data_IF_405011658337
#
_entry.id   IF_405011658337
#
_cell.length_a   1.000
_cell.length_b   1.000
_cell.length_c   1.000
_cell.angle_alpha   90.00
_cell.angle_beta   90.00
_cell.angle_gamma   90.00
#
_symmetry.space_group_name_H-M   'P 1'
#
loop_
_entity.id
_entity.type
_entity.pdbx_description
1 polymer ?
#
# COMPACT_ATOMS: atom_id res chain seq x y z
N UNK A 1 12.27 1.42 12.15
CA UNK A 1 12.78 -0.03 12.18
C UNK A 1 12.24 -1.28 11.18
N UNK A 2 12.76 -1.81 10.34
CA UNK A 2 12.10 -2.50 9.16
C UNK A 2 11.08 -3.86 9.48
N UNK A 3 10.76 -4.36 8.62
CA UNK A 3 9.71 -5.70 9.39
C UNK A 3 10.13 -6.38 8.17
N UNK A 4 10.05 -8.04 8.43
CA UNK A 4 9.98 -8.82 7.08
C UNK A 4 9.11 -9.59 7.59
N UNK A 5 8.17 -10.22 6.39
CA UNK A 5 7.17 -10.69 6.07
C UNK A 5 7.35 -11.97 5.38
N UNK A 6 7.13 -13.32 5.92
CA UNK A 6 7.18 -14.04 5.40
C UNK A 6 5.47 -14.88 5.02
N UNK A 7 4.45 -15.20 3.84
CA UNK A 7 3.34 -15.48 4.00
C UNK A 7 3.75 -17.12 3.92
N UNK A 8 2.90 -18.31 4.77
CA UNK A 8 2.54 -19.09 4.95
C UNK A 8 2.89 -20.17 3.89
N UNK A 9 2.01 -19.49 2.76
CA UNK A 9 1.95 -19.75 1.10
C UNK A 9 3.71 -19.80 0.70
N UNK A 10 4.42 -19.24 1.02
CA UNK A 10 5.62 -19.12 0.27
C UNK A 10 5.19 -18.17 -0.88
N UNK A 11 4.50 -17.17 -0.88
CA UNK A 11 4.06 -16.45 -1.89
C UNK A 11 4.47 -14.98 -1.26
N UNK A 12 4.94 -13.87 -2.40
CA UNK A 12 5.61 -12.61 -1.76
C UNK A 12 3.98 -12.00 -1.38
N UNK A 13 4.59 -11.29 -0.27
CA UNK A 13 2.95 -10.15 -0.22
C UNK A 13 2.56 -8.95 -1.15
N UNK A 14 1.06 -9.26 -1.45
CA UNK A 14 0.74 -8.45 -2.61
C UNK A 14 -0.10 -7.09 -2.52
N UNK A 15 -0.12 -6.87 -0.61
CA UNK A 15 -0.52 -5.79 -0.46
C UNK A 15 -0.18 -5.88 1.07
N UNK A 16 0.42 -5.12 2.32
CA UNK A 16 -0.11 -5.54 3.50
C UNK A 16 -0.24 -3.56 4.50
N UNK A 17 -1.00 -3.94 5.61
CA UNK A 17 -1.45 -2.66 5.87
C UNK A 17 -1.03 -2.88 7.70
N UNK A 18 -0.65 -1.77 8.35
CA UNK A 18 -1.06 -1.78 9.44
C UNK A 18 -1.98 -2.07 9.83
N UNK A 19 -2.62 -2.32 11.46
CA UNK A 19 -3.98 -2.74 11.90
C UNK A 19 -3.62 -2.43 13.76
N UNK A 20 -4.14 -1.18 14.34
CA UNK A 20 -3.10 -1.32 15.66
C UNK A 20 -1.81 -1.99 15.77
N UNK A 21 -1.56 -2.84 16.40
CA UNK A 21 -0.75 -2.91 17.05
C UNK A 21 -0.03 -4.84 16.42
N UNK A 22 -0.53 -5.23 14.68
CA UNK A 22 -0.50 -6.15 13.80
C UNK A 22 -0.27 -5.74 12.73
N UNK A 23 -0.24 -6.33 11.59
CA UNK A 23 -0.54 -6.07 10.50
C UNK A 23 -0.56 -7.33 9.45
N UNK A 24 -2.14 -6.88 8.92
CA UNK A 24 -2.51 -7.27 7.93
C UNK A 24 -2.30 -7.51 6.33
N UNK A 25 -1.61 -8.69 6.04
CA UNK A 25 -1.37 -8.75 5.02
C UNK A 25 -2.08 -9.90 4.04
N UNK A 26 -2.17 -10.18 2.38
CA UNK A 26 -2.91 -10.54 1.57
C UNK A 26 -1.75 -10.86 0.27
N UNK A 27 -2.02 -11.82 -0.03
CA UNK A 27 -1.40 -12.39 -1.57
C UNK A 27 -2.01 -12.40 -3.04
N UNK A 28 -3.10 -11.80 -2.57
CA UNK A 28 -4.03 -12.08 -4.07
C UNK A 28 -4.29 -13.36 -4.41
N UNK A 29 -3.99 -14.59 -4.30
CA UNK A 29 -4.17 -16.05 -5.09
C UNK A 29 -5.00 -16.44 -4.57
N UNK A 30 -5.17 -16.70 -2.64
CA UNK A 30 -6.32 -17.28 -1.76
C UNK A 30 -6.96 -16.60 -1.19
N UNK A 31 -8.06 -16.93 -0.64
CA UNK A 31 -9.01 -16.44 0.36
C UNK A 31 -8.92 -16.24 1.35
N UNK A 32 -7.81 -15.81 1.53
CA UNK A 32 -7.13 -15.64 3.14
C UNK A 32 -6.26 -14.28 3.77
N UNK A 33 -6.61 -13.32 4.34
CA UNK A 33 -6.09 -12.32 5.07
C UNK A 33 -5.05 -13.12 6.23
N UNK A 34 -3.76 -12.73 6.00
CA UNK A 34 -2.75 -13.50 7.26
C UNK A 34 -2.37 -11.96 8.21
N UNK A 35 -2.44 -12.14 9.14
CA UNK A 35 -2.03 -11.28 11.00
C UNK A 35 -0.42 -11.74 11.03
N UNK A 36 0.22 -10.62 10.99
CA UNK A 36 1.58 -10.68 11.97
C UNK A 36 1.82 -9.94 13.10
N UNK A 37 2.55 -9.73 13.80
CA UNK A 37 2.66 -9.47 14.91
C UNK A 37 4.05 -8.09 13.96
N UNK A 38 4.12 -7.13 14.85
CA UNK A 38 5.30 -5.96 14.18
C UNK A 38 6.96 -6.66 14.46
N UNK A 39 7.00 -8.07 14.46
CA UNK A 39 7.79 -8.19 14.49
C UNK A 39 7.74 -9.14 13.55
N UNK A 40 7.45 -9.34 12.47
CA UNK A 40 6.75 -9.94 11.23
C UNK A 40 6.92 -11.38 11.28
N UNK A 41 6.27 -11.77 12.58
CA UNK A 41 5.55 -12.95 12.61
C UNK A 41 4.40 -13.44 12.32
N UNK A 42 3.59 -14.25 11.71
CA UNK A 42 2.01 -14.77 11.63
C UNK A 42 1.80 -15.41 12.77
N UNK A 43 0.85 -15.04 12.66
CA UNK A 43 0.03 -14.95 14.24
C UNK A 43 -1.44 -16.20 13.74
N UNK A 44 -1.69 -15.31 13.08
CA UNK A 44 -3.80 -15.84 12.49
C UNK A 44 -3.79 -15.78 10.82
N UNK A 45 -4.44 -16.47 10.76
CA UNK A 45 -5.22 -16.38 9.12
C UNK A 45 -6.54 -16.50 9.20
N UNK A 46 -7.07 -15.49 8.53
CA UNK A 46 -8.65 -15.53 8.78
C UNK A 46 -8.80 -15.84 7.40
N UNK A 47 -10.08 -16.62 7.12
CA UNK A 47 -10.78 -16.79 5.69
C UNK A 47 -11.57 -15.56 5.24
N UNK A 48 -11.11 -14.92 3.86
CA UNK A 48 -11.81 -13.87 3.30
C UNK A 48 -13.07 -14.52 2.29
N UNK A 49 -13.70 -13.81 1.89
CA UNK A 49 -14.93 -13.92 0.72
C UNK A 49 -13.94 -14.20 -0.58
N UNK A 50 -12.95 -13.49 -0.63
CA UNK A 50 -12.29 -13.27 -1.81
C UNK A 50 -10.82 -13.14 -1.94
N UNK A 51 -10.04 -13.34 -2.93
CA UNK A 51 -8.59 -13.28 -3.09
C UNK A 51 -8.50 -12.11 -3.25
N UNK A 52 -7.74 -11.13 -2.37
CA UNK A 52 -8.08 -9.40 -2.03
C UNK A 52 -6.62 -9.39 -2.63
N UNK A 53 -6.33 -8.63 -3.64
CA UNK A 53 -5.08 -8.16 -4.13
C UNK A 53 -4.66 -6.96 -3.37
N UNK A 54 -5.86 -6.29 -2.39
CA UNK A 54 -5.42 -5.04 -2.13
C UNK A 54 -5.84 -5.34 -1.13
N UNK A 55 -5.22 -4.49 0.07
CA UNK A 55 -5.85 -4.27 2.04
C UNK A 55 -5.56 -3.30 2.08
N UNK A 56 -5.74 -1.89 2.56
CA UNK A 56 -5.61 -0.61 3.48
C UNK A 56 -6.40 -0.60 4.61
N UNK A 57 -6.00 -0.21 5.82
CA UNK A 57 -6.62 0.61 6.99
C UNK A 57 -7.33 1.83 6.73
N UNK A 58 -8.43 1.46 6.87
CA UNK A 58 -9.85 2.64 6.95
C UNK A 58 -9.92 2.79 8.51
N UNK A 59 -9.52 4.08 8.78
CA UNK A 59 -8.81 4.50 10.07
C UNK A 59 -10.51 5.36 10.57
N UNK A 60 -11.35 5.77 9.38
CA UNK A 60 -12.64 6.36 9.66
C UNK A 60 -13.96 5.65 10.40
N UNK A 61 -13.55 4.18 9.99
CA UNK A 61 -14.86 3.21 10.28
C UNK A 61 -13.97 1.77 10.64
N UNK A 62 -12.82 1.78 11.52
CA UNK A 62 -11.55 0.78 12.50
C UNK A 62 -12.12 -0.14 11.03
N UNK A 63 -11.69 -0.43 9.90
CA UNK A 63 -12.12 -1.49 9.01
C UNK A 63 -11.27 -0.88 7.86
N UNK A 64 -11.34 -1.83 6.61
CA UNK A 64 -10.41 -2.01 5.65
C UNK A 64 -11.48 -1.63 4.07
N UNK A 65 -10.60 -1.10 3.39
CA UNK A 65 -10.34 -1.03 2.28
C UNK A 65 -9.93 -1.91 1.45
N UNK A 66 -10.40 -3.40 0.85
CA UNK A 66 -10.02 -4.06 -0.03
C UNK A 66 -10.50 -3.86 -1.73
N UNK A 67 -9.49 -4.52 -2.40
CA UNK A 67 -10.03 -5.13 -4.25
C UNK A 67 -9.11 -6.75 -4.30
N UNK A 68 -10.08 -6.66 -4.94
CA UNK A 68 -9.69 -8.49 -6.12
C UNK A 68 -9.82 -7.77 -7.41
N UNK A 69 -8.52 -8.35 -7.92
CA UNK A 69 -8.19 -7.86 -9.39
C UNK A 69 -9.16 -8.30 -10.50
N UNK A 70 -10.14 -9.54 -10.35
CA UNK A 70 -11.20 -9.86 -11.24
C UNK A 70 -12.72 -8.70 -10.91
N UNK A 71 -12.48 -7.77 -9.85
CA UNK A 71 -13.69 -7.25 -9.55
C UNK A 71 -13.37 -6.11 -10.66
N UNK A 72 -12.92 -5.87 -11.33
CA UNK A 72 -12.13 -4.55 -12.20
C UNK A 72 -12.34 -3.37 -10.86
N UNK A 73 -12.64 -2.36 -11.07
CA UNK A 73 -12.44 -0.86 -10.06
C UNK A 73 -13.25 -0.54 -9.07
N UNK A 74 -14.02 -2.17 -8.35
CA UNK A 74 -14.38 -2.41 -7.51
C UNK A 74 -13.78 -1.74 -5.74
N UNK A 75 -14.15 -1.54 -5.36
CA UNK A 75 -14.06 -1.86 -4.16
C UNK A 75 -14.21 -2.61 -2.65
N UNK A 76 -14.44 -3.28 -1.90
CA UNK A 76 -14.94 -3.28 -0.93
C UNK A 76 -14.65 -3.12 0.16
N UNK A 77 -15.85 -2.61 1.23
CA UNK A 77 -15.48 -2.55 2.69
C UNK A 77 -15.64 -3.35 3.59
N UNK A 78 -14.57 -3.72 4.66
CA UNK A 78 -14.76 -4.94 5.33
C UNK A 78 -14.25 -3.96 6.79
N UNK A 79 -15.27 -4.83 7.48
CA UNK A 79 -15.24 -4.50 9.17
C UNK A 79 -13.68 -4.67 9.85
N UNK A 80 -13.54 -4.72 10.86
CA UNK A 80 -12.38 -4.80 11.70
C UNK A 80 -12.41 -6.61 11.91
N UNK A 81 -13.48 -7.18 11.33
CA UNK A 81 -13.21 -8.78 11.40
C UNK A 81 -13.07 -9.42 10.17
N UNK A 82 -12.46 -7.93 9.51
CA UNK A 82 -12.42 -8.88 7.65
C UNK A 82 -13.96 -9.47 6.59
N UNK A 83 -15.01 -9.04 7.68
CA UNK A 83 -16.21 -9.03 6.98
C UNK A 83 -16.34 -8.18 6.08
N UNK A 84 -16.82 -8.67 4.60
CA UNK A 84 -17.41 -7.81 3.61
C UNK A 84 -18.35 -7.11 4.27
N UNK A 85 -18.86 -5.42 4.08
CA UNK A 85 -19.92 -4.91 4.67
C UNK A 85 -20.48 -4.09 3.53
N UNK A 86 -20.00 -3.91 2.63
CA UNK A 86 -20.29 -2.75 1.96
C UNK A 86 -19.19 -2.62 0.79
N UNK A 87 -19.52 -2.23 -0.85
CA UNK A 87 -18.47 -1.80 -1.93
C UNK A 87 -19.01 -0.74 -2.19
N UNK A 88 -18.02 -0.01 -3.56
CA UNK A 88 -18.23 1.09 -4.45
C UNK A 88 -17.08 0.88 -5.43
N UNK A 89 -18.16 1.28 -6.72
CA UNK A 89 -17.12 1.21 -8.00
C UNK A 89 -16.70 2.37 -8.17
N UNK A 90 -14.87 2.69 -8.35
CA UNK A 90 -14.28 3.63 -8.67
C UNK A 90 -14.45 3.86 -9.90
N UNK A 91 -15.22 4.20 -10.74
CA UNK A 91 -15.22 4.89 -11.89
C UNK A 91 -15.42 3.92 -12.87
N UNK A 92 -14.47 3.60 -14.33
CA UNK A 92 -15.01 2.48 -15.19
C UNK A 92 -13.61 1.87 -16.02
N UNK A 93 -13.86 0.76 -15.88
CA UNK A 93 -12.58 0.07 -15.93
C UNK A 93 -12.51 0.05 -18.11
N UNK A 94 -13.52 0.36 -18.56
CA UNK A 94 -13.52 0.30 -20.39
C UNK A 94 -13.22 2.02 -20.71
N UNK A 95 -13.45 2.75 -19.46
CA UNK A 95 -13.16 4.36 -19.90
C UNK A 95 -11.26 4.54 -19.38
N UNK A 96 -11.61 4.50 -18.00
CA UNK A 96 -10.12 4.48 -17.05
C UNK A 96 -9.34 3.80 -16.89
N UNK A 97 -9.37 2.91 -17.48
CA UNK A 97 -8.29 1.35 -16.80
C UNK A 97 -8.36 0.75 -16.11
N UNK A 98 -7.71 -0.14 -15.71
CA UNK A 98 -7.15 -0.63 -14.24
C UNK A 98 -7.28 0.32 -12.96
N UNK A 99 -7.48 -0.29 -11.91
CA UNK A 99 -7.40 0.69 -10.86
C UNK A 99 -5.92 0.01 -10.39
N UNK A 100 -5.04 0.47 -9.70
CA UNK A 100 -3.81 -0.37 -9.36
C UNK A 100 -3.98 -0.03 -8.03
N UNK A 101 -4.53 0.89 -7.28
CA UNK A 101 -4.02 1.03 -5.71
C UNK A 101 -5.38 2.15 -5.22
N UNK A 102 -5.80 2.13 -4.13
CA UNK A 102 -6.54 3.07 -3.72
C UNK A 102 -6.09 2.61 -1.92
N UNK A 103 -5.89 4.14 -1.47
CA UNK A 103 -5.70 4.60 0.02
C UNK A 103 -7.23 5.20 0.33
N UNK A 104 -7.28 5.54 1.54
CA UNK A 104 -8.76 6.13 2.60
C UNK A 104 -7.46 6.88 3.09
N UNK A 105 -8.34 8.43 3.24
CA UNK A 105 -7.57 9.91 4.13
C UNK A 105 -8.91 10.65 3.93
N UNK A 106 -9.08 11.06 5.42
CA UNK A 106 -10.07 11.91 5.66
C UNK A 106 -11.73 11.93 5.26
N UNK A 107 -11.59 10.03 4.83
CA UNK A 107 -13.23 10.07 4.85
C UNK A 107 -13.36 9.93 3.21
N UNK A 108 -12.10 9.33 2.52
CA UNK A 108 -12.15 9.76 1.32
C UNK A 108 -11.46 8.44 0.58
N UNK A 109 -11.99 8.29 -0.75
CA UNK A 109 -10.86 7.10 -1.37
C UNK A 109 -10.07 7.74 -2.38
N UNK A 110 -8.76 7.26 -2.61
CA UNK A 110 -8.00 7.88 -3.43
C UNK A 110 -7.28 6.70 -4.19
N UNK A 111 -8.28 6.99 -5.53
CA UNK A 111 -7.86 5.57 -6.61
C UNK A 111 -7.04 5.94 -7.34
N UNK A 112 -5.94 5.17 -7.83
CA UNK A 112 -4.47 5.50 -8.54
C UNK A 112 -4.95 4.40 -9.65
N UNK A 113 -5.01 5.06 -10.75
CA UNK A 113 -5.00 4.53 -12.29
C UNK A 113 -3.70 4.56 -12.61
N UNK A 114 -3.62 4.64 -13.94
CA UNK A 114 -2.14 3.99 -14.42
C UNK A 114 -1.50 5.90 -14.45
N UNK A 115 -2.08 7.02 -14.75
CA UNK A 115 -1.33 7.84 -14.84
C UNK A 115 -1.84 8.93 -13.85
N UNK A 116 -2.80 8.43 -13.24
CA UNK A 116 -3.57 9.42 -12.40
C UNK A 116 -4.32 8.94 -10.99
N UNK A 117 -4.25 10.16 -10.05
CA UNK A 117 -5.21 9.59 -8.46
C UNK A 117 -6.30 10.29 -8.40
N UNK A 118 -7.25 9.64 -8.60
CA UNK A 118 -8.41 10.54 -8.25
C UNK A 118 -9.04 10.28 -7.12
N UNK A 119 -9.66 11.33 -6.62
CA UNK A 119 -10.14 11.28 -4.75
C UNK A 119 -12.00 10.91 -5.62
N UNK A 120 -12.31 9.90 -4.60
CA UNK A 120 -13.60 9.92 -4.67
C UNK A 120 -14.29 10.05 -3.00
N UNK A 121 -15.70 9.59 -3.25
CA UNK A 121 -16.35 9.79 -2.17
C UNK A 121 -16.64 8.02 -1.79
N UNK A 122 -17.46 7.82 -0.01
CA UNK A 122 -17.18 6.49 0.12
C UNK A 122 -17.88 5.64 -0.97
N UNK A 123 -19.11 6.31 -1.36
CA UNK A 123 -20.17 5.71 -2.24
C UNK A 123 -19.64 5.72 -3.86
N UNK A 124 -18.70 5.86 -3.86
CA UNK A 124 -17.73 5.91 -5.19
C UNK A 124 -17.75 7.00 -6.51
N UNK A 125 -18.18 8.11 -5.76
CA UNK A 125 -18.84 9.10 -7.09
C UNK A 125 -17.67 9.89 -6.55
N UNK A 126 -17.02 10.05 -8.11
CA UNK A 126 -16.21 11.17 -8.60
C UNK A 126 -15.94 12.58 -7.57
N UNK A 127 -14.74 13.04 -7.03
CA UNK A 127 -15.45 14.33 -6.73
C UNK A 127 -13.43 14.90 -7.38
N UNK A 128 -12.16 14.57 -7.70
CA UNK A 128 -11.44 15.63 -8.27
C UNK A 128 -10.17 14.87 -8.34
N UNK A 129 -9.53 15.32 -9.38
CA UNK A 129 -8.12 14.62 -10.05
C UNK A 129 -7.15 15.23 -9.23
N UNK A 130 -6.38 14.41 -7.80
CA UNK A 130 -5.40 15.02 -6.93
C UNK A 130 -3.72 14.75 -7.71
N UNK A 131 -3.59 13.84 -8.31
CA UNK A 131 -2.44 13.70 -9.48
C UNK A 131 -2.91 13.66 -10.50
N UNK A 132 -2.17 14.70 -11.19
CA UNK A 132 -2.66 14.96 -12.91
C UNK A 132 -2.08 13.58 -14.14
N UNK A 133 -2.38 13.47 -14.92
CA UNK A 133 -1.19 12.96 -16.19
C UNK A 133 -0.06 13.59 -16.61
N UNK A 134 0.66 12.52 -16.49
CA UNK A 134 2.24 13.76 -17.02
C UNK A 134 2.40 12.69 -18.07
N UNK A 135 3.12 13.17 -19.37
CA UNK A 135 3.64 12.14 -20.76
C UNK A 135 4.72 11.43 -20.51
N UNK A 136 4.74 10.40 -20.10
CA UNK A 136 5.70 9.19 -20.35
C UNK A 136 5.95 8.88 -18.64
N UNK A 137 4.78 9.28 -17.60
CA UNK A 137 5.41 9.29 -16.48
C UNK A 137 3.51 8.06 -16.02
N UNK A 138 4.05 7.03 -15.30
CA UNK A 138 3.16 6.08 -15.13
C UNK A 138 2.85 5.93 -13.17
N UNK A 139 1.93 6.36 -12.62
CA UNK A 139 1.47 6.38 -11.29
C UNK A 139 0.80 5.06 -11.01
N UNK A 140 1.11 4.44 -9.91
CA UNK A 140 1.21 2.82 -9.35
C UNK A 140 0.80 3.07 -8.23
N UNK A 141 1.10 3.45 -7.23
CA UNK A 141 0.52 3.84 -5.82
C UNK A 141 0.80 5.09 -5.14
N UNK A 142 -0.35 5.41 -4.51
CA UNK A 142 -0.54 7.17 -4.08
C UNK A 142 -0.44 6.68 -1.88
N UNK A 143 0.17 7.71 -1.58
CA UNK A 143 -0.68 7.54 -0.09
C UNK A 143 -0.41 8.99 0.68
N UNK A 144 -1.63 9.67 1.03
CA UNK A 144 -1.68 10.78 1.87
C UNK A 144 -1.97 10.92 3.37
N UNK A 145 -0.77 11.54 4.37
CA UNK A 145 -1.61 11.92 5.57
C UNK A 145 -1.19 13.57 5.91
N UNK A 146 -2.28 14.34 6.04
CA UNK A 146 -2.10 15.51 6.66
C UNK A 146 -1.70 16.44 5.00
N UNK A 147 -0.73 17.32 5.24
CA UNK A 147 -0.54 18.15 4.21
C UNK A 147 0.33 17.35 3.37
N UNK A 148 0.56 15.78 3.75
CA UNK A 148 2.29 15.03 2.98
C UNK A 148 1.51 14.09 2.13
N UNK A 149 2.45 13.72 0.73
CA UNK A 149 1.59 12.42 -0.12
C UNK A 149 3.41 12.16 -0.22
N UNK A 150 2.65 10.56 -0.87
CA UNK A 150 4.41 9.92 -1.23
C UNK A 150 3.11 9.60 -2.37
N UNK A 151 3.81 9.71 -3.67
CA UNK A 151 3.68 9.29 -5.33
C UNK A 151 4.61 8.24 -5.67
N UNK A 152 4.03 6.91 -5.95
CA UNK A 152 5.39 5.67 -6.67
C UNK A 152 4.60 5.68 -7.71
N UNK A 153 5.60 6.49 -8.88
CA UNK A 153 5.52 6.31 -10.17
C UNK A 153 6.67 5.91 -10.97
N UNK A 154 6.43 5.42 -12.45
CA UNK A 154 7.56 4.88 -13.20
C UNK A 154 7.55 5.93 -14.04
N UNK A 155 8.99 6.29 -14.71
CA UNK A 155 9.32 6.86 -15.49
C UNK A 155 10.52 6.46 -16.48
N UNK A 156 10.36 6.10 -17.76
CA UNK A 156 11.63 5.57 -18.38
C UNK A 156 12.08 3.80 -17.98
N UNK A 157 10.61 3.32 -17.08
CA UNK A 157 11.21 1.91 -16.85
C UNK A 157 11.54 2.16 -15.69
N UNK A 158 11.85 3.19 -15.24
CA UNK A 158 12.56 3.29 -13.01
C UNK A 158 11.48 3.53 -12.37
N UNK A 159 11.37 3.03 -11.30
CA UNK A 159 10.74 3.39 -10.41
C UNK A 159 11.17 4.41 -9.33
N UNK A 160 10.34 5.28 -8.89
CA UNK A 160 10.29 6.48 -8.06
C UNK A 160 9.54 6.41 -6.46
N UNK A 161 9.94 6.79 -5.64
CA UNK A 161 8.73 7.46 -4.98
C UNK A 161 9.06 9.00 -4.46
N UNK A 162 8.38 9.62 -4.88
CA UNK A 162 8.05 11.41 -5.10
C UNK A 162 7.43 11.71 -3.75
N UNK A 163 8.04 12.40 -2.43
CA UNK A 163 7.38 12.77 -1.51
C UNK A 163 7.13 14.42 -2.14
N UNK A 164 5.74 14.64 -1.55
CA UNK A 164 5.43 15.81 -1.86
C UNK A 164 5.31 16.71 -0.41
N UNK A 165 5.55 17.64 -0.24
CA UNK A 165 5.42 18.27 1.43
C UNK A 165 5.22 19.97 0.75
N UNK A 166 4.33 20.69 1.27
CA UNK A 166 4.90 22.36 1.07
C UNK A 166 5.26 23.05 -0.34
N UNK A 167 5.23 22.31 -1.67
CA UNK A 167 5.22 22.44 -2.62
C UNK A 167 7.13 22.22 -2.87
N UNK A 168 7.47 21.78 -1.92
CA UNK A 168 9.36 21.08 -2.35
C UNK A 168 8.68 19.59 -3.03
N UNK A 169 9.58 18.78 -3.51
CA UNK A 169 9.50 17.67 -3.98
C UNK A 169 10.89 16.58 -3.38
N UNK A 170 10.70 15.97 -2.73
CA UNK A 170 12.09 15.13 -2.62
C UNK A 170 11.38 13.93 -3.53
N UNK A 171 12.53 13.14 -3.39
CA UNK A 171 12.57 11.46 -4.69
C UNK A 171 13.70 10.82 -4.33
N UNK A 172 12.82 9.69 -3.82
CA UNK A 172 14.27 8.44 -3.83
C UNK A 172 14.27 7.38 -5.18
N UNK A 173 14.87 6.36 -5.37
CA UNK A 173 14.98 5.98 -6.75
C UNK A 173 14.82 4.43 -6.23
N UNK A 174 13.99 3.70 -6.04
CA UNK A 174 13.75 2.25 -5.61
C UNK A 174 14.57 1.46 -6.49
N UNK A 175 15.84 0.70 -5.81
CA UNK A 175 16.46 0.15 -6.49
C UNK A 175 15.77 -1.24 -7.57
N UNK A 176 16.79 -1.36 -8.52
CA UNK A 176 16.57 -2.74 -9.39
C UNK A 176 16.61 -4.34 -7.90
N UNK A 177 15.82 -4.81 -8.74
CA UNK A 177 15.48 -5.71 -7.49
C UNK A 177 14.41 -5.43 -6.46
N UNK A 178 14.27 -4.68 -6.34
CA UNK A 178 12.75 -4.35 -5.24
C UNK A 178 11.77 -4.03 -6.13
N UNK A 179 10.65 -4.35 -5.71
CA UNK A 179 9.11 -3.78 -6.12
C UNK A 179 8.14 -3.49 -4.95
N UNK A 180 8.15 -2.22 -5.01
CA UNK A 180 6.78 -1.73 -4.18
C UNK A 180 6.05 -1.80 -4.71
N UNK A 181 5.17 -2.68 -3.63
CA UNK A 181 3.51 -3.48 -3.13
C UNK A 181 2.56 -2.16 -3.31
N UNK A 182 2.84 -1.44 -1.98
CA UNK A 182 1.73 -0.40 -1.23
C UNK A 182 2.44 0.77 -0.22
N UNK A 183 1.92 1.94 -0.23
CA UNK A 183 2.75 2.09 0.94
C UNK A 183 1.32 1.85 2.76
N UNK A 184 1.92 2.07 3.27
CA UNK A 184 0.80 2.24 4.84
C UNK A 184 1.25 2.60 5.59
N UNK A 185 0.71 3.40 6.66
CA UNK A 185 0.49 4.19 7.77
C UNK A 185 0.63 3.58 8.84
N UNK A 186 1.42 3.28 10.09
CA UNK A 186 1.46 3.24 11.68
C UNK A 186 1.46 4.54 12.26
N UNK A 187 0.62 4.64 12.85
CA UNK A 187 0.52 6.24 13.79
C UNK A 187 0.92 7.74 12.40
N UNK A 188 2.39 7.85 13.00
CA UNK A 188 2.29 9.22 11.62
C UNK A 188 3.19 8.46 10.47
N UNK A 189 4.41 7.85 10.72
CA UNK A 189 4.88 6.71 9.88
C UNK A 189 4.34 6.41 8.55
N UNK A 190 5.12 6.84 7.58
CA UNK A 190 4.76 6.15 5.89
C UNK A 190 5.88 4.96 5.85
N UNK A 191 5.45 3.51 5.53
CA UNK A 191 5.92 2.58 5.11
C UNK A 191 6.05 2.34 3.69
N UNK A 192 7.07 1.90 2.86
CA UNK A 192 6.54 0.85 1.78
C UNK A 192 6.93 -0.64 1.88
N UNK A 193 5.97 -1.23 1.37
CA UNK A 193 6.07 -2.66 1.32
C UNK A 193 6.65 -2.73 0.43
N UNK A 194 7.74 -3.58 0.22
CA UNK A 194 8.39 -4.25 -0.71
C UNK A 194 8.92 -5.44 -1.06
N UNK A 195 9.04 -6.32 -1.76
CA UNK A 195 9.37 -7.37 -2.01
C UNK A 195 10.51 -7.35 -3.00
N UNK A 196 11.53 -8.64 -2.50
CA UNK A 196 12.35 -8.79 -3.32
C UNK A 196 12.53 -10.46 -3.40
N UNK A 197 12.42 -10.80 -4.43
CA UNK A 197 11.98 -12.07 -5.16
C UNK A 197 10.73 -12.25 -4.98
N UNK A 198 10.45 -13.67 -4.66
CA UNK A 198 8.75 -14.58 -4.72
C UNK A 198 8.36 -14.55 -2.80
N UNK A 199 9.58 -14.37 -2.38
CA UNK A 199 9.16 -14.61 -1.16
C UNK A 199 9.23 -13.94 0.46
N UNK A 200 10.16 -12.50 0.42
CA UNK A 200 10.21 -11.65 1.03
C UNK A 200 9.50 -10.65 1.11
N UNK A 201 8.58 -10.21 1.87
CA UNK A 201 8.30 -8.49 1.84
C UNK A 201 8.89 -7.65 2.99
N UNK A 202 9.66 -6.63 2.68
CA UNK A 202 10.17 -5.68 3.68
C UNK A 202 8.68 -4.88 3.97
N UNK A 203 8.25 -4.05 5.28
CA UNK A 203 8.43 -2.85 5.67
C UNK A 203 9.31 -2.09 5.93
N UNK A 204 9.41 -1.00 5.06
CA UNK A 204 10.58 0.13 5.30
C UNK A 204 9.95 1.46 5.38
N UNK A 205 10.10 2.21 6.48
CA UNK A 205 9.87 3.50 7.19
C UNK A 205 10.39 4.11 6.36
N UNK A 206 9.59 5.13 4.93
CA UNK A 206 10.19 6.25 4.40
C UNK A 206 9.95 7.79 4.82
N UNK A 207 8.96 7.70 5.36
CA UNK A 207 8.61 9.07 6.50
C UNK A 207 8.77 8.63 7.76
N UNK A 208 9.46 8.97 8.69
CA UNK A 208 9.83 9.19 10.24
C UNK A 208 9.66 10.30 10.88
N UNK A 209 8.62 10.11 11.93
CA UNK A 209 8.70 11.48 12.73
C UNK A 209 8.53 12.70 12.03
N UNK A 210 7.42 13.01 10.78
CA UNK A 210 7.84 13.92 9.70
C UNK A 210 8.86 14.31 8.54
N UNK A 211 10.23 13.12 8.71
CA UNK A 211 10.77 13.07 7.93
C UNK A 211 11.04 12.53 7.26
N UNK A 212 10.59 12.47 5.93
CA UNK A 212 11.35 12.22 4.74
C UNK A 212 12.50 11.41 4.22
N UNK A 213 13.43 10.49 5.10
CA UNK A 213 15.21 10.13 4.95
C UNK A 213 15.04 10.17 3.59
N UNK A 214 16.62 10.06 3.13
CA UNK A 214 17.06 9.58 2.42
C UNK A 214 16.98 7.91 3.06
N UNK A 215 16.17 6.92 3.05
CA UNK A 215 16.16 5.54 3.29
C UNK A 215 17.00 4.65 2.86
N UNK A 216 18.10 4.42 3.41
CA UNK A 216 19.01 3.55 2.25
C UNK A 216 18.16 2.03 2.08
N UNK A 217 17.42 2.06 0.61
CA UNK A 217 16.91 0.93 -0.19
C UNK A 217 17.65 -0.14 -0.40
N UNK A 218 18.88 -0.07 -0.15
CA UNK A 218 20.09 -1.35 -0.57
C UNK A 218 19.16 -2.51 0.36
N UNK A 219 19.48 -3.42 -0.14
CA UNK A 219 19.21 -4.93 0.39
C UNK A 219 19.97 -5.34 1.39
N UNK A 220 20.91 -4.90 1.34
CA UNK A 220 21.89 -5.18 2.77
C UNK A 220 21.72 -4.24 3.67
N UNK A 221 21.63 -3.01 3.53
CA UNK A 221 21.13 -2.23 4.72
C UNK A 221 19.85 -2.46 5.27
N UNK A 222 18.70 -3.00 4.26
CA UNK A 222 17.36 -3.44 4.87
C UNK A 222 17.55 -4.78 6.08
N UNK A 223 18.33 -5.38 5.31
CA UNK A 223 18.07 -6.99 6.07
C UNK A 223 19.36 -6.62 7.02
N UNK A 224 20.06 -6.10 7.25
CA UNK A 224 21.23 -5.25 8.48
C UNK A 224 20.97 -5.16 9.45
N UNK A 225 19.52 -4.05 9.14
CA UNK A 225 18.59 -3.58 10.23
C UNK A 225 17.71 -4.78 11.03
N UNK A 226 17.31 -5.64 9.88
CA UNK A 226 16.36 -6.63 10.43
C UNK A 226 17.20 -7.36 11.08
N UNK A 227 18.53 -8.04 10.68
CA UNK A 227 19.09 -8.99 11.48
C UNK A 227 19.39 -8.18 12.93
N UNK A 228 19.40 -6.83 12.64
CA UNK A 228 19.99 -6.10 14.33
C UNK A 228 19.25 -6.09 15.23
N UNK A 229 17.54 -6.21 14.56
CA UNK A 229 16.27 -5.79 15.23
C UNK A 229 15.74 -7.33 15.77
N UNK A 230 16.03 -8.54 14.96
CA UNK A 230 15.73 -9.40 15.77
C UNK A 230 16.05 -9.94 16.82
N UNK A 231 15.35 -9.93 17.90
CA UNK A 231 15.42 -10.25 19.38
C UNK A 231 16.61 -10.18 20.27
N UNK A 232 17.12 -8.78 20.86
CA UNK A 232 17.85 -8.40 21.84
C UNK A 232 16.50 -8.71 22.63
#
# INVERSE_FOLDING_TARGET
MNICLTLPSRTAVRSATFFGEEIAAVDGLHTRIFLFDTCGTCIESVNSLRCYSLLRYDPVSNGFVARCDTCGNRVFYLNCFFAEIGTASLGSLACEGPLYDVTMYDGRLYATFEDRVVAYTRDGSPLCTVVRPRLGVATRHYIRSGDESLTHIVRDGQSYIVHSSDGCGAGLVVPRGLTLRNFTIQDADIYGAFTSGYLYTYLVPLVSDGVFPATDLSMCSIMDDIAGNCCN
#
